data_IF_123288316880
#
_entry.id   IF_123288316880
#
_cell.length_a   1.000
_cell.length_b   1.000
_cell.length_c   1.000
_cell.angle_alpha   90.00
_cell.angle_beta   90.00
_cell.angle_gamma   90.00
#
_symmetry.space_group_name_H-M   'P 1'
#
loop_
_entity.id
_entity.type
_entity.pdbx_description
1 polymer ?
#
# COMPACT_ATOMS: atom_id res chain seq x y z
N UNK A 1 -3.08 18.76 -2.24
CA UNK A 1 -3.38 19.24 -4.00
C UNK A 1 -3.74 20.89 -3.86
N UNK A 2 -4.69 20.96 -3.14
CA UNK A 2 -5.51 22.50 -2.83
C UNK A 2 -4.77 23.54 -2.17
N UNK A 3 -3.35 22.91 -1.84
CA UNK A 3 -2.25 23.83 -1.01
C UNK A 3 -0.96 24.65 -2.44
N UNK A 4 -1.34 24.02 -3.29
CA UNK A 4 -0.23 24.13 -4.15
C UNK A 4 -0.72 25.58 -5.00
N UNK A 5 -0.25 26.90 -5.02
CA UNK A 5 -0.86 28.10 -5.61
C UNK A 5 -0.85 28.02 -7.18
N UNK A 6 0.35 26.89 -7.48
CA UNK A 6 0.52 27.38 -8.98
C UNK A 6 -0.25 26.24 -10.06
N UNK A 7 -0.64 25.16 -8.90
CA UNK A 7 -1.55 23.97 -9.49
C UNK A 7 -0.54 23.02 -10.02
N UNK A 8 0.73 22.76 -9.81
CA UNK A 8 2.03 22.24 -10.66
C UNK A 8 1.79 20.86 -9.93
N UNK A 9 0.97 20.04 -9.23
CA UNK A 9 0.79 19.03 -8.74
C UNK A 9 -0.41 18.39 -9.44
N UNK A 10 -0.40 17.34 -10.38
CA UNK A 10 -1.66 16.85 -10.76
C UNK A 10 -1.37 14.96 -10.30
N UNK A 11 -2.85 14.81 -9.96
CA UNK A 11 -2.88 13.24 -9.55
C UNK A 11 -2.48 12.33 -10.77
N UNK A 12 -1.48 11.20 -10.95
CA UNK A 12 -1.53 10.46 -12.05
C UNK A 12 -2.74 9.28 -11.81
N UNK A 13 -3.86 9.25 -12.71
CA UNK A 13 -4.84 8.22 -12.30
C UNK A 13 -4.93 6.75 -12.95
N UNK A 14 -4.59 5.57 -13.12
CA UNK A 14 -4.61 4.27 -13.19
C UNK A 14 -6.13 3.90 -14.03
N UNK A 15 -7.13 4.67 -13.38
CA UNK A 15 -8.23 4.42 -13.37
C UNK A 15 -8.90 3.97 -14.66
N UNK A 16 -8.24 4.46 -16.01
CA UNK A 16 -8.85 4.40 -17.11
C UNK A 16 -8.14 2.55 -17.42
N UNK A 17 -7.11 2.48 -17.33
CA UNK A 17 -6.63 1.29 -17.30
C UNK A 17 -6.73 0.38 -17.09
N UNK A 18 -7.51 0.67 -15.34
CA UNK A 18 -8.32 -0.51 -14.99
C UNK A 18 -9.39 -0.57 -15.12
N UNK A 19 -10.28 0.02 -16.11
CA UNK A 19 -11.56 -0.01 -17.03
C UNK A 19 -11.23 -0.70 -17.81
N UNK A 20 -10.14 -0.91 -18.75
CA UNK A 20 -9.57 -1.42 -20.02
C UNK A 20 -9.78 -2.61 -19.62
N UNK A 21 -8.88 -3.43 -18.17
CA UNK A 21 -8.82 -4.52 -18.34
C UNK A 21 -9.86 -5.49 -17.51
N UNK A 22 -11.03 -4.82 -17.16
CA UNK A 22 -12.07 -5.34 -16.26
C UNK A 22 -12.91 -5.28 -17.40
N UNK A 23 -12.94 -4.61 -18.61
CA UNK A 23 -13.40 -4.89 -20.14
C UNK A 23 -13.12 -5.81 -21.09
N UNK A 24 -11.73 -5.92 -21.21
CA UNK A 24 -11.34 -6.98 -21.65
C UNK A 24 -11.70 -8.54 -21.12
N UNK A 25 -12.26 -8.47 -20.01
CA UNK A 25 -12.24 -9.92 -18.84
C UNK A 25 -10.94 -10.37 -18.60
N UNK A 26 -10.30 -9.22 -18.17
CA UNK A 26 -9.41 -10.03 -17.12
C UNK A 26 -9.54 -10.00 -16.00
N UNK A 27 -8.74 -11.12 -15.28
CA UNK A 27 -8.73 -11.23 -13.81
C UNK A 27 -8.05 -10.41 -12.78
N UNK A 28 -8.67 -9.17 -12.66
CA UNK A 28 -8.23 -8.28 -11.52
C UNK A 28 -8.85 -8.78 -10.25
N UNK A 29 -7.45 -8.78 -9.25
CA UNK A 29 -7.91 -8.92 -7.92
C UNK A 29 -7.57 -7.36 -7.04
N UNK A 30 -8.40 -7.06 -6.16
CA UNK A 30 -8.33 -6.04 -5.34
C UNK A 30 -7.58 -5.90 -3.71
N UNK A 31 -6.30 -5.27 -4.05
CA UNK A 31 -5.59 -5.08 -2.51
C UNK A 31 -6.30 -3.62 -2.15
N UNK A 32 -7.32 -3.67 -0.77
CA UNK A 32 -8.09 -2.93 0.18
C UNK A 32 -7.16 -2.28 1.00
N UNK A 33 -6.77 -0.87 1.05
CA UNK A 33 -5.91 -0.45 2.05
C UNK A 33 -6.58 0.13 3.52
N UNK A 34 -6.51 -0.43 4.52
CA UNK A 34 -7.13 0.11 5.81
C UNK A 34 -7.70 1.35 5.60
N UNK A 35 -7.39 2.40 5.45
CA UNK A 35 -7.37 3.43 4.80
C UNK A 35 -9.23 3.76 4.55
N UNK A 36 -9.44 2.65 3.95
CA UNK A 36 -11.05 2.52 3.42
C UNK A 36 -11.63 2.64 4.47
N UNK A 37 -12.00 2.44 5.78
CA UNK A 37 -12.69 2.74 7.06
C UNK A 37 -13.20 4.02 7.07
N UNK A 38 -12.51 5.12 7.01
CA UNK A 38 -12.73 6.53 7.15
C UNK A 38 -13.26 7.24 5.65
N UNK A 39 -13.10 6.41 4.76
CA UNK A 39 -13.44 6.99 3.52
C UNK A 39 -14.57 6.96 2.92
N UNK A 40 -15.04 5.79 3.12
CA UNK A 40 -16.36 5.00 2.61
C UNK A 40 -17.30 4.94 3.52
N UNK A 41 -18.87 5.35 2.68
CA UNK A 41 -20.40 5.04 3.81
C UNK A 41 -20.19 3.39 3.75
N UNK A 42 -20.10 2.86 4.59
CA UNK A 42 -20.66 1.10 4.53
C UNK A 42 -21.04 1.06 6.16
N UNK A 43 -21.77 -0.20 6.55
CA UNK A 43 -22.24 -0.89 7.43
C UNK A 43 -20.80 -1.86 8.10
N UNK A 44 -20.81 -2.71 6.87
CA UNK A 44 -19.78 -4.17 6.66
C UNK A 44 -19.19 -3.97 5.70
N UNK A 45 -17.50 -4.32 6.28
CA UNK A 45 -16.60 -4.90 5.02
C UNK A 45 -17.63 -5.89 3.98
N UNK A 46 -18.37 -6.88 3.90
CA UNK A 46 -18.83 -7.60 3.14
C UNK A 46 -19.12 -6.54 2.33
N UNK A 47 -20.24 -5.20 2.40
CA UNK A 47 -20.43 -4.55 1.48
C UNK A 47 -19.29 -3.71 0.32
N UNK A 48 -18.49 -3.51 1.17
CA UNK A 48 -17.68 -3.07 0.35
C UNK A 48 -17.04 -4.23 -0.67
N UNK A 49 -16.65 -5.46 -0.19
CA UNK A 49 -16.42 -6.31 -0.63
C UNK A 49 -17.32 -6.70 -1.75
N UNK A 50 -18.81 -6.82 -1.63
CA UNK A 50 -19.90 -7.39 -2.57
C UNK A 50 -19.69 -5.94 -3.52
N UNK A 51 -19.75 -4.41 -3.16
CA UNK A 51 -19.38 -3.58 -4.31
C UNK A 51 -18.48 -3.96 -5.56
N UNK A 52 -17.57 -4.35 -4.94
CA UNK A 52 -15.89 -4.12 -5.91
C UNK A 52 -16.51 -5.43 -6.52
N UNK A 53 -16.56 -6.70 -6.11
CA UNK A 53 -16.99 -8.25 -6.72
C UNK A 53 -18.14 -7.75 -7.74
N UNK A 54 -18.76 -6.55 -7.70
CA UNK A 54 -20.13 -6.41 -8.74
C UNK A 54 -19.49 -5.51 -9.63
N UNK A 55 -18.46 -4.50 -9.36
CA UNK A 55 -17.80 -3.85 -10.74
C UNK A 55 -16.71 -4.94 -11.57
N UNK A 56 -17.01 -5.98 -11.16
CA UNK A 56 -16.50 -6.97 -12.12
C UNK A 56 -14.92 -7.83 -11.56
N UNK A 57 -14.65 -7.31 -10.39
CA UNK A 57 -13.28 -7.83 -10.02
C UNK A 57 -13.54 -8.84 -9.50
N UNK A 58 -12.78 -9.86 -9.88
CA UNK A 58 -12.64 -11.46 -9.33
C UNK A 58 -12.50 -11.92 -7.78
N UNK A 59 -11.37 -10.63 -6.97
CA UNK A 59 -11.28 -10.79 -5.42
C UNK A 59 -10.71 -9.82 -5.02
N UNK A 60 -11.24 -9.45 -3.80
CA UNK A 60 -10.98 -8.26 -3.02
C UNK A 60 -10.42 -9.23 -1.33
N UNK A 61 -8.83 -8.74 -1.18
CA UNK A 61 -7.96 -8.95 -0.30
C UNK A 61 -7.92 -7.76 0.60
N UNK A 62 -7.64 -7.64 1.75
CA UNK A 62 -7.15 -6.11 2.80
C UNK A 62 -5.48 -6.83 2.34
N UNK A 63 -5.38 -5.43 2.58
CA UNK A 63 -3.97 -4.88 2.42
C UNK A 63 -3.27 -5.48 3.79
N UNK A 64 -4.13 -5.76 5.02
CA UNK A 64 -3.48 -5.94 6.36
C UNK A 64 -3.10 -7.55 6.46
N UNK A 65 -3.98 -8.42 5.47
CA UNK A 65 -3.28 -9.81 5.58
C UNK A 65 -1.79 -10.12 5.32
N UNK A 66 -1.88 -8.85 3.81
CA UNK A 66 -0.12 -9.13 3.44
C UNK A 66 0.78 -9.01 4.75
N UNK A 67 0.42 -7.89 6.38
CA UNK A 67 1.02 -6.99 6.83
C UNK A 67 1.38 -7.98 7.95
N UNK A 68 0.28 -8.92 8.20
CA UNK A 68 0.50 -10.32 9.10
C UNK A 68 1.46 -10.97 8.87
N UNK A 69 1.84 -11.69 7.38
CA UNK A 69 2.97 -12.31 6.98
C UNK A 69 4.37 -11.43 7.20
N UNK A 70 4.25 -9.99 6.94
CA UNK A 70 5.29 -9.35 7.26
C UNK A 70 6.24 -9.01 8.35
N UNK A 71 5.14 -9.31 9.45
CA UNK A 71 5.08 -8.95 10.96
C UNK A 71 5.48 -10.14 11.68
N UNK A 72 5.13 -11.42 10.85
CA UNK A 72 6.05 -13.01 11.42
C UNK A 72 7.60 -13.13 11.12
N UNK A 73 7.73 -12.06 10.05
CA UNK A 73 8.95 -12.30 9.20
C UNK A 73 9.77 -11.51 9.83
N UNK A 74 9.45 -10.02 10.49
CA UNK A 74 10.44 -8.95 11.30
C UNK A 74 10.75 -10.06 13.04
N UNK A 75 9.24 -10.70 13.12
CA UNK A 75 9.43 -10.79 14.44
C UNK A 75 10.44 -12.18 14.67
N UNK A 76 11.02 -12.91 13.41
CA UNK A 76 12.01 -13.79 13.28
C UNK A 76 13.30 -13.09 13.55
N UNK A 77 13.29 -12.00 12.17
CA UNK A 77 14.53 -11.07 12.40
C UNK A 77 15.30 -10.53 13.75
N UNK A 78 14.29 -9.96 14.30
CA UNK A 78 14.43 -10.09 15.81
C UNK A 78 14.79 -10.83 16.49
N UNK A 79 14.30 -11.77 16.52
CA UNK A 79 14.63 -12.78 17.43
C UNK A 79 16.31 -13.44 16.67
N UNK A 80 16.39 -14.03 16.00
CA UNK A 80 17.85 -13.94 15.03
C UNK A 80 18.79 -13.06 15.61
N UNK A 81 18.74 -12.27 16.10
CA UNK A 81 19.67 -10.38 16.40
C UNK A 81 20.29 -9.75 15.15
N UNK A 82 19.89 -10.48 13.67
CA UNK A 82 20.42 -10.14 12.43
C UNK A 82 20.52 -8.54 12.08
N UNK A 83 19.83 -7.92 13.19
CA UNK A 83 19.77 -6.58 13.09
C UNK A 83 19.60 -5.78 14.63
N UNK A 84 20.26 -4.78 14.52
CA UNK A 84 20.46 -4.04 15.90
C UNK A 84 19.14 -2.98 16.15
N UNK A 85 18.59 -2.51 15.17
CA UNK A 85 17.66 -1.62 14.48
C UNK A 85 17.15 -2.02 13.51
N UNK A 86 15.97 -2.14 13.67
CA UNK A 86 14.55 -2.39 12.48
C UNK A 86 13.76 -0.93 12.41
N UNK A 87 13.65 -0.60 11.43
CA UNK A 87 12.62 0.91 10.87
C UNK A 87 11.93 0.15 10.03
N UNK A 88 10.80 0.35 10.03
CA UNK A 88 9.82 -0.35 8.90
C UNK A 88 8.58 0.82 8.62
N UNK A 89 8.91 0.61 7.01
CA UNK A 89 7.09 1.19 6.69
C UNK A 89 6.91 0.80 5.61
N UNK A 90 5.29 0.82 4.89
CA UNK A 90 4.87 0.42 3.80
C UNK A 90 4.52 1.67 3.28
N UNK A 91 5.05 2.99 3.82
CA UNK A 91 4.35 3.80 3.51
C UNK A 91 5.54 4.41 2.27
N UNK A 92 5.32 4.76 0.73
CA UNK A 92 6.39 5.24 -0.54
C UNK A 92 6.91 6.58 0.20
N UNK A 93 5.84 7.41 0.61
CA UNK A 93 6.01 9.04 1.32
C UNK A 93 7.26 9.15 2.39
N UNK A 94 6.74 8.30 3.06
CA UNK A 94 7.56 7.63 4.51
C UNK A 94 8.76 7.36 3.99
N UNK A 95 9.26 6.35 2.97
CA UNK A 95 10.24 5.94 2.76
C UNK A 95 11.10 6.75 1.91
N UNK A 96 10.79 8.31 0.97
CA UNK A 96 11.48 9.16 0.30
C UNK A 96 11.55 10.10 1.63
N UNK A 97 10.79 10.64 2.65
CA UNK A 97 11.16 11.49 3.72
C UNK A 97 12.58 10.84 4.00
N UNK A 98 12.43 9.39 4.37
CA UNK A 98 13.39 9.10 5.00
C UNK A 98 14.47 9.47 4.34
N UNK A 99 15.10 8.51 2.92
CA UNK A 99 15.88 8.69 1.92
C UNK A 99 16.64 10.07 2.10
N UNK A 100 15.36 11.02 2.10
CA UNK A 100 15.97 12.45 1.98
C UNK A 100 16.34 13.22 3.00
N UNK A 101 15.89 12.84 4.14
CA UNK A 101 16.07 13.61 5.47
C UNK A 101 17.18 12.77 6.62
N UNK A 102 17.62 11.82 6.46
CA UNK A 102 18.29 10.52 7.40
C UNK A 102 19.55 10.11 6.35
N UNK A 103 20.27 10.43 5.59
CA UNK A 103 21.43 10.30 4.46
C UNK A 103 22.03 9.39 5.36
N UNK A 104 22.77 9.47 6.64
CA UNK A 104 23.69 8.47 7.15
C UNK A 104 23.09 6.96 7.57
N UNK A 105 21.72 6.97 7.98
CA UNK A 105 20.94 5.78 8.34
C UNK A 105 20.70 4.76 6.86
N UNK A 106 20.74 5.51 5.93
CA UNK A 106 20.75 4.89 4.40
C UNK A 106 21.21 3.44 3.87
N UNK A 107 22.36 3.74 4.04
CA UNK A 107 22.91 2.17 3.97
C UNK A 107 22.32 1.00 4.42
N UNK A 108 21.99 0.95 5.99
CA UNK A 108 21.31 0.14 6.97
C UNK A 108 19.79 -0.59 6.51
N UNK A 109 19.28 0.95 5.78
CA UNK A 109 18.08 0.45 5.49
C UNK A 109 17.65 -0.48 4.10
N UNK A 110 18.86 0.27 2.95
CA UNK A 110 18.66 -0.56 1.89
C UNK A 110 19.22 -2.12 1.91
N UNK A 111 19.47 -2.80 3.03
CA UNK A 111 19.67 -3.97 3.06
C UNK A 111 18.70 -4.44 3.24
N UNK A 112 17.05 -3.83 3.26
CA UNK A 112 16.04 -4.81 3.28
C UNK A 112 14.63 -3.92 2.87
N UNK A 113 14.83 -3.23 1.76
CA UNK A 113 13.95 -2.95 0.60
C UNK A 113 14.52 -2.50 -0.55
N UNK A 114 14.90 -3.48 -1.08
CA UNK A 114 15.48 -3.53 -2.51
C UNK A 114 14.64 -2.61 -3.68
N UNK A 115 15.13 -2.13 -4.51
CA UNK A 115 14.79 -1.32 -5.20
C UNK A 115 13.13 -1.85 -5.98
#
# INVERSE_FOLDING_TARGET
LKICPQSAKTLKSDLNMVRGFLREGMRVVVSIAPSYMGLLKYKTIGQVRGALLRLGFEDVRETSEGAAFVTAEYAKLLAEHKMENIITTCCPSANDWWKSTIRSSYLTWRRWCPP
#
